data_IF_879210026959
#
_entry.id   IF_879210026959
#
_cell.length_a   1.000
_cell.length_b   1.000
_cell.length_c   1.000
_cell.angle_alpha   90.00
_cell.angle_beta   90.00
_cell.angle_gamma   90.00
#
_symmetry.space_group_name_H-M   'P 1'
#
loop_
_entity.id
_entity.type
_entity.pdbx_description
1 polymer ?
#
# COMPACT_ATOMS: atom_id res chain seq x y z
N UNK A 1 -11.78 4.99 1.68
CA UNK A 1 -11.86 4.67 3.29
C UNK A 1 -11.79 5.65 4.20
N UNK A 2 -11.91 5.22 5.60
CA UNK A 2 -12.03 5.97 6.75
C UNK A 2 -10.41 6.56 7.02
N UNK A 3 -9.43 6.14 7.19
CA UNK A 3 -7.96 6.04 7.69
C UNK A 3 -7.80 7.47 6.37
N UNK A 4 -7.41 7.12 5.33
CA UNK A 4 -7.43 8.23 3.96
C UNK A 4 -8.27 9.60 4.21
N UNK A 5 -9.45 9.38 4.66
CA UNK A 5 -10.51 10.68 4.94
C UNK A 5 -9.97 11.12 5.93
N UNK A 6 -9.69 10.81 7.40
CA UNK A 6 -9.01 11.19 8.77
C UNK A 6 -7.91 11.98 8.02
N UNK A 7 -6.95 11.38 7.59
CA UNK A 7 -5.61 12.16 7.06
C UNK A 7 -5.81 13.71 6.14
N UNK A 8 -6.68 13.23 5.13
CA UNK A 8 -7.16 14.37 4.10
C UNK A 8 -8.08 15.35 4.66
N UNK A 9 -8.74 14.98 6.01
CA UNK A 9 -8.90 15.61 7.41
C UNK A 9 -10.87 16.11 6.47
N UNK A 10 -11.22 15.12 5.67
CA UNK A 10 -12.47 14.89 5.03
C UNK A 10 -13.62 14.42 5.61
N UNK A 11 -12.72 13.60 6.78
CA UNK A 11 -13.48 12.40 7.87
C UNK A 11 -12.76 13.09 8.70
N UNK A 12 -12.95 14.75 9.56
CA UNK A 12 -13.44 15.11 11.00
C UNK A 12 -13.95 16.25 11.63
N UNK A 13 -13.42 17.05 12.74
CA UNK A 13 -13.90 17.41 13.63
C UNK A 13 -15.01 18.14 13.62
N UNK A 14 -15.03 19.45 12.18
CA UNK A 14 -15.89 19.79 11.50
C UNK A 14 -16.87 19.14 10.70
N UNK A 15 -16.49 18.14 10.07
CA UNK A 15 -17.23 17.24 9.11
C UNK A 15 -18.50 17.01 10.35
N UNK A 16 -18.07 16.05 11.23
CA UNK A 16 -18.72 15.18 12.54
C UNK A 16 -19.59 16.53 13.01
N UNK A 17 -19.09 17.27 13.68
CA UNK A 17 -20.01 18.62 14.11
C UNK A 17 -20.98 18.75 13.49
N UNK A 18 -20.58 19.09 11.92
CA UNK A 18 -21.56 19.48 11.19
C UNK A 18 -22.53 18.64 10.68
N UNK A 19 -21.80 17.39 10.63
CA UNK A 19 -23.47 16.28 10.35
C UNK A 19 -24.10 15.89 11.20
N UNK A 20 -23.53 16.01 12.68
CA UNK A 20 -24.28 15.96 14.21
C UNK A 20 -25.84 17.15 14.17
N UNK A 21 -25.27 18.52 13.49
CA UNK A 21 -26.19 19.49 13.63
C UNK A 21 -27.30 19.49 12.52
N UNK A 22 -26.55 19.23 11.33
CA UNK A 22 -27.69 19.27 10.07
C UNK A 22 -28.54 17.68 10.42
N UNK A 23 -28.39 16.85 10.63
CA UNK A 23 -29.09 15.57 11.18
C UNK A 23 -30.38 15.82 12.17
N UNK A 24 -29.81 17.30 13.03
CA UNK A 24 -30.25 17.24 14.48
C UNK A 24 -30.41 15.81 15.11
N UNK A 25 -29.24 15.27 15.40
CA UNK A 25 -28.99 13.69 16.03
C UNK A 25 -29.64 14.20 17.73
N UNK A 26 -29.22 15.21 17.97
CA UNK A 26 -29.60 15.54 19.60
C UNK A 26 -31.14 15.44 19.39
N UNK A 27 -32.15 15.56 18.79
CA UNK A 27 -33.37 15.42 18.94
C UNK A 27 -34.35 14.07 18.70
N UNK A 28 -33.41 13.47 18.10
CA UNK A 28 -33.32 11.74 17.98
C UNK A 28 -33.38 10.79 18.78
N UNK A 29 -32.14 11.41 19.47
CA UNK A 29 -31.42 10.15 20.39
C UNK A 29 -31.01 10.96 21.79
N UNK A 30 -31.58 10.20 22.72
CA UNK A 30 -31.74 10.42 24.30
C UNK A 30 -30.21 10.30 24.95
N UNK A 31 -29.34 9.89 24.64
CA UNK A 31 -27.50 9.64 24.88
C UNK A 31 -27.25 10.96 23.68
N UNK A 32 -25.90 10.96 23.97
CA UNK A 32 -24.82 12.32 23.75
C UNK A 32 -23.30 11.28 23.28
N UNK A 33 -23.29 10.15 22.53
CA UNK A 33 -22.42 9.46 22.40
C UNK A 33 -22.38 9.72 20.98
N UNK A 34 -20.95 9.43 20.70
CA UNK A 34 -20.83 9.04 19.27
C UNK A 34 -20.03 7.97 19.24
N UNK A 35 -20.47 7.13 18.57
CA UNK A 35 -18.92 5.45 17.92
C UNK A 35 -18.94 6.02 16.71
N UNK A 36 -17.52 6.43 16.61
CA UNK A 36 -16.55 6.80 15.30
C UNK A 36 -15.47 5.28 15.16
N UNK A 37 -15.63 4.95 14.17
CA UNK A 37 -14.50 4.17 14.02
C UNK A 37 -12.72 4.51 13.86
N UNK A 38 -12.00 3.44 14.81
CA UNK A 38 -11.10 3.77 15.55
C UNK A 38 -9.86 4.29 14.34
N UNK A 39 -10.04 4.20 13.03
CA UNK A 39 -9.03 4.44 11.98
C UNK A 39 -9.05 6.19 11.53
N UNK A 40 -10.08 6.49 12.12
CA UNK A 40 -10.72 7.78 11.93
C UNK A 40 -10.17 8.63 13.28
N UNK A 41 -9.60 8.07 13.81
CA UNK A 41 -8.76 8.92 15.21
C UNK A 41 -7.71 10.15 14.78
N UNK A 42 -7.24 9.97 14.07
CA UNK A 42 -6.00 10.74 13.70
C UNK A 42 -6.73 12.28 13.06
N UNK A 43 -7.73 12.05 12.43
CA UNK A 43 -8.76 13.05 11.80
C UNK A 43 -9.76 14.08 12.98
N UNK A 44 -10.23 13.25 14.00
CA UNK A 44 -11.01 13.61 14.83
C UNK A 44 -10.38 14.02 16.06
N UNK A 45 -10.79 15.39 16.76
CA UNK A 45 -10.68 15.93 17.96
C UNK A 45 -11.73 15.64 18.43
N UNK A 46 -11.37 14.47 19.75
CA UNK A 46 -12.99 13.98 20.26
C UNK A 46 -13.19 15.30 21.68
N UNK A 47 -12.51 15.97 22.11
CA UNK A 47 -12.64 17.12 23.15
C UNK A 47 -13.60 18.19 21.88
N UNK A 48 -12.81 18.70 21.47
CA UNK A 48 -13.82 19.47 20.56
C UNK A 48 -15.05 19.08 19.60
N UNK A 49 -15.47 17.97 19.85
CA UNK A 49 -16.68 17.55 19.31
C UNK A 49 -17.50 17.64 20.26
N UNK A 50 -16.72 16.75 21.53
CA UNK A 50 -17.77 17.05 22.58
C UNK A 50 -18.55 18.90 22.88
N UNK A 51 -17.25 19.92 22.61
CA UNK A 51 -17.03 21.38 22.96
C UNK A 51 -17.93 21.79 22.11
N UNK A 52 -18.23 21.49 20.77
CA UNK A 52 -18.96 22.53 19.53
C UNK A 52 -20.15 21.62 19.64
N UNK A 53 -21.01 20.05 19.95
CA UNK A 53 -22.06 20.12 19.65
C UNK A 53 -22.53 18.99 21.10
N UNK A 54 -21.70 18.74 22.04
CA UNK A 54 -22.19 17.98 22.95
C UNK A 54 -22.19 16.85 23.15
N UNK A 55 -21.80 16.20 22.13
CA UNK A 55 -21.50 14.39 22.04
C UNK A 55 -20.24 14.19 21.97
N UNK A 56 -19.96 13.10 23.37
CA UNK A 56 -18.76 11.93 23.56
C UNK A 56 -18.19 11.74 22.45
N UNK A 57 -17.23 11.26 22.20
CA UNK A 57 -16.76 10.43 21.08
C UNK A 57 -15.90 9.04 21.86
N UNK A 58 -16.60 8.24 21.17
CA UNK A 58 -16.17 6.84 21.55
C UNK A 58 -15.47 6.17 20.60
N UNK A 59 -14.50 5.65 20.43
CA UNK A 59 -13.77 4.84 19.30
C UNK A 59 -14.13 3.30 19.62
N UNK A 60 -14.88 3.16 18.09
CA UNK A 60 -14.91 1.54 18.31
C UNK A 60 -14.45 1.14 17.55
N UNK A 61 -14.58 -0.61 17.51
CA UNK A 61 -13.15 -1.63 16.39
C UNK A 61 -13.10 -0.85 14.95
N UNK A 62 -11.90 -1.11 14.80
CA UNK A 62 -11.14 -1.05 13.08
C UNK A 62 -12.48 -1.82 12.46
N UNK A 63 -12.55 -3.01 12.50
CA UNK A 63 -13.66 -3.61 11.72
C UNK A 63 -15.49 -3.24 12.15
N UNK A 64 -15.78 -3.42 11.29
CA UNK A 64 -17.64 -2.90 11.43
C UNK A 64 -18.09 -4.52 12.13
N UNK A 65 -17.44 -5.74 11.90
CA UNK A 65 -18.11 -6.74 12.13
C UNK A 65 -17.92 -7.25 13.42
N UNK A 66 -16.99 -6.18 14.47
CA UNK A 66 -16.53 -6.09 15.77
C UNK A 66 -17.68 -5.30 16.45
N UNK A 67 -18.50 -4.57 15.85
CA UNK A 67 -19.67 -4.04 16.32
C UNK A 67 -20.72 -4.68 17.47
N UNK A 68 -21.63 -5.53 17.03
CA UNK A 68 -21.92 -6.38 18.27
C UNK A 68 -21.42 -6.65 19.43
N UNK A 69 -19.94 -7.10 19.10
CA UNK A 69 -19.34 -7.17 20.65
C UNK A 69 -19.09 -5.98 21.22
N UNK A 70 -18.24 -5.34 20.73
CA UNK A 70 -18.02 -4.34 20.94
C UNK A 70 -19.52 -3.11 21.93
N UNK A 71 -20.65 -3.27 21.54
CA UNK A 71 -21.53 -2.36 21.94
C UNK A 71 -21.99 -3.30 23.21
N UNK A 72 -21.63 -4.78 23.33
CA UNK A 72 -21.93 -5.31 25.39
C UNK A 72 -20.88 -4.22 26.06
N UNK A 73 -19.93 -3.91 26.08
CA UNK A 73 -19.15 -3.37 26.65
C UNK A 73 -18.71 -2.01 26.68
N UNK A 74 -18.73 -1.36 25.11
CA UNK A 74 -18.21 -0.23 25.12
C UNK A 74 -16.49 -0.03 25.25
N UNK A 75 -16.02 -0.88 24.85
CA UNK A 75 -14.23 -1.45 25.28
C UNK A 75 -14.08 -2.04 24.02
N UNK A 76 -13.24 -1.40 23.00
CA UNK A 76 -12.57 -2.07 22.32
C UNK A 76 -11.54 -3.17 22.74
N UNK A 77 -11.50 -4.17 22.64
CA UNK A 77 -10.16 -5.26 23.13
C UNK A 77 -9.17 -4.97 22.05
N UNK A 78 -8.08 -5.23 22.70
CA UNK A 78 -6.62 -5.13 21.52
C UNK A 78 -7.18 -5.93 20.61
N UNK A 79 -7.80 -7.13 20.01
CA UNK A 79 -7.90 -7.35 18.62
C UNK A 79 -8.80 -6.64 18.03
N UNK A 80 -9.56 -6.16 18.63
CA UNK A 80 -10.79 -5.36 17.88
C UNK A 80 -9.91 -3.20 17.43
N UNK A 81 -8.80 -3.68 17.92
CA UNK A 81 -7.98 -2.57 17.22
C UNK A 81 -7.19 -2.61 16.61
N UNK A 82 -6.67 -4.05 16.32
CA UNK A 82 -5.26 -4.54 15.11
C UNK A 82 -5.88 -4.78 13.66
N UNK A 83 -4.61 -3.84 13.26
CA UNK A 83 -5.62 -4.33 11.53
C UNK A 83 -4.55 -5.76 11.13
N UNK A 84 -5.21 -6.53 10.95
CA UNK A 84 -4.22 -7.95 10.73
C UNK A 84 -3.58 -8.07 9.16
N UNK A 85 -4.14 -7.40 8.50
CA UNK A 85 -3.11 -7.11 6.90
C UNK A 85 -3.15 -8.21 5.94
N UNK A 86 -3.97 -9.22 6.10
CA UNK A 86 -3.64 -10.33 5.81
C UNK A 86 -3.31 -10.80 4.33
N UNK A 87 -2.94 -11.63 3.52
CA UNK A 87 -2.96 -11.71 2.09
C UNK A 87 -3.59 -11.16 0.96
N UNK A 88 -4.81 -11.77 1.75
CA UNK A 88 -6.25 -11.30 1.18
C UNK A 88 -6.26 -10.06 1.11
N UNK A 89 -5.78 -8.93 1.81
CA UNK A 89 -6.26 -7.41 2.27
C UNK A 89 -5.01 -6.99 1.36
N UNK A 90 -4.00 -7.47 1.20
CA UNK A 90 -3.01 -7.07 0.61
C UNK A 90 -3.12 -6.97 -1.20
N UNK A 91 -3.22 -7.94 -1.23
CA UNK A 91 -4.18 -8.54 -2.82
C UNK A 91 -5.03 -7.98 -3.33
N UNK A 92 -6.01 -7.79 -2.65
CA UNK A 92 -7.14 -6.96 -3.20
C UNK A 92 -7.10 -5.63 -3.85
N UNK A 93 -5.97 -4.71 -3.96
CA UNK A 93 -5.90 -3.66 -5.04
C UNK A 93 -4.93 -3.66 -5.92
N UNK A 94 -4.02 -5.33 -5.49
CA UNK A 94 -3.57 -6.12 -7.55
C UNK A 94 -4.03 -5.88 -8.33
N UNK A 95 -5.55 -5.77 -8.83
CA UNK A 95 -6.41 -5.63 -10.21
C UNK A 95 -6.60 -4.06 -10.35
N UNK A 96 -6.62 -3.41 -9.47
CA UNK A 96 -6.24 -1.71 -10.06
C UNK A 96 -4.97 -1.56 -10.43
N UNK A 97 -4.15 -1.76 -9.50
CA UNK A 97 -2.51 -1.86 -9.59
C UNK A 97 -2.22 -2.23 -11.30
N UNK A 98 -2.35 -3.70 -11.65
CA UNK A 98 -2.41 -4.20 -12.82
C UNK A 98 -2.93 -3.50 -14.44
N UNK A 99 -4.39 -2.94 -13.64
CA UNK A 99 -5.02 -2.38 -14.89
C UNK A 99 -4.42 -0.92 -15.33
N UNK A 100 -4.35 -0.33 -14.03
CA UNK A 100 -3.61 1.15 -14.34
C UNK A 100 -2.12 1.36 -15.09
N UNK A 101 -1.12 -0.15 -14.56
CA UNK A 101 0.02 -0.30 -15.53
C UNK A 101 -0.36 -1.40 -16.80
N UNK A 102 -1.21 -1.61 -17.32
CA UNK A 102 -1.27 -2.58 -18.19
C UNK A 102 -1.04 -1.82 -19.14
N UNK A 103 -1.80 -1.14 -19.50
CA UNK A 103 -0.94 -0.08 -20.92
C UNK A 103 0.50 0.47 -21.38
N UNK A 104 1.09 0.97 -20.26
CA UNK A 104 2.61 1.61 -20.05
C UNK A 104 3.45 0.22 -19.96
N UNK A 105 3.00 -1.06 -19.19
CA UNK A 105 3.56 -2.21 -19.16
C UNK A 105 3.54 -2.97 -20.97
N UNK A 106 2.48 -2.72 -21.55
CA UNK A 106 2.31 -3.59 -22.92
C UNK A 106 3.33 -2.23 -23.77
N UNK A 107 3.53 -1.24 -24.11
CA UNK A 107 4.29 -0.34 -24.01
C UNK A 107 5.32 -0.49 -24.40
N UNK A 108 6.11 -0.58 -22.88
CA UNK A 108 7.05 -1.00 -22.71
C UNK A 108 7.98 -2.15 -23.32
N UNK A 109 6.91 -3.17 -22.86
CA UNK A 109 7.53 -4.50 -23.40
C UNK A 109 7.43 -4.62 -24.85
N UNK A 110 6.52 -4.19 -25.80
CA UNK A 110 6.97 -3.99 -27.22
C UNK A 110 8.36 -3.45 -27.78
N UNK A 111 8.18 -1.94 -27.04
CA UNK A 111 10.02 -1.28 -27.31
C UNK A 111 10.90 -2.03 -26.53
N UNK A 112 10.85 -2.91 -25.61
CA UNK A 112 11.78 -3.49 -25.18
C UNK A 112 12.56 -5.11 -25.61
N UNK A 113 11.21 -5.32 -26.68
CA UNK A 113 10.98 -6.76 -27.49
C UNK A 113 11.81 -6.05 -28.71
N UNK A 114 11.42 -4.73 -29.38
CA UNK A 114 12.55 -4.58 -30.58
C UNK A 114 13.61 -4.34 -30.04
N UNK A 115 14.19 -3.72 -29.01
CA UNK A 115 15.49 -3.78 -28.80
C UNK A 115 16.30 -4.76 -28.67
N UNK A 116 15.80 -5.72 -27.87
CA UNK A 116 16.69 -7.34 -27.10
C UNK A 116 15.60 -7.89 -27.16
N UNK A 117 14.67 -8.45 -27.98
CA UNK A 117 13.62 -9.77 -28.26
C UNK A 117 13.02 -9.79 -27.10
N UNK A 118 12.72 -10.87 -27.24
CA UNK A 118 11.33 -12.09 -26.05
C UNK A 118 11.84 -11.76 -24.27
N UNK A 119 13.09 -11.71 -24.00
CA UNK A 119 13.75 -11.55 -22.94
C UNK A 119 13.68 -10.30 -22.07
N UNK A 120 13.87 -9.13 -22.92
CA UNK A 120 13.76 -8.22 -22.54
C UNK A 120 12.28 -8.06 -22.48
N UNK A 121 11.37 -7.87 -23.06
CA UNK A 121 9.96 -8.17 -22.78
C UNK A 121 9.35 -9.15 -21.33
N UNK A 122 10.04 -10.07 -21.50
CA UNK A 122 9.70 -10.74 -20.25
C UNK A 122 10.50 -10.24 -18.80
N UNK A 123 11.55 -9.28 -18.96
CA UNK A 123 11.88 -8.42 -17.99
C UNK A 123 10.93 -7.52 -17.42
N UNK A 124 11.07 -6.74 -18.21
CA UNK A 124 9.56 -5.86 -18.29
C UNK A 124 8.35 -6.40 -17.50
N UNK A 125 7.65 -7.26 -18.20
CA UNK A 125 6.68 -8.27 -17.35
C UNK A 125 6.98 -8.86 -15.73
N UNK A 126 8.00 -9.71 -15.72
CA UNK A 126 8.68 -9.72 -14.44
C UNK A 126 8.76 -8.54 -12.89
N UNK A 127 9.07 -7.57 -13.87
CA UNK A 127 9.08 -6.03 -13.17
C UNK A 127 7.90 -5.48 -12.63
N UNK A 128 7.19 -5.37 -13.68
CA UNK A 128 5.73 -5.07 -13.31
C UNK A 128 4.77 -6.23 -12.37
N UNK A 129 4.88 -7.00 -12.94
CA UNK A 129 4.22 -8.55 -11.76
C UNK A 129 4.88 -8.44 -11.14
N UNK A 130 6.40 -8.15 -10.40
CA UNK A 130 6.91 -8.19 -9.34
C UNK A 130 6.62 -7.07 -8.42
N UNK A 131 6.48 -6.17 -9.18
CA UNK A 131 5.86 -4.74 -8.39
C UNK A 131 4.37 -4.48 -8.18
N UNK A 132 3.33 -5.12 -8.73
CA UNK A 132 2.21 -4.90 -8.33
C UNK A 132 2.39 -6.30 -7.91
N UNK A 133 2.13 -7.37 -7.55
CA UNK A 133 1.64 -8.29 -7.33
C UNK A 133 2.31 -9.27 -6.12
N UNK A 134 3.63 -9.56 -6.56
CA UNK A 134 4.93 -10.49 -6.08
C UNK A 134 5.11 -9.99 -4.68
N UNK A 135 5.32 -8.03 -5.03
CA UNK A 135 5.37 -7.20 -3.95
C UNK A 135 4.95 -7.13 -2.67
N UNK A 136 3.03 -6.91 -2.97
CA UNK A 136 2.27 -6.92 -2.28
C UNK A 136 2.21 -7.84 -1.44
N UNK A 137 2.39 -9.36 -2.17
CA UNK A 137 2.19 -10.92 -1.34
C UNK A 137 3.58 -11.20 -0.48
N UNK A 138 4.59 -10.84 -1.07
CA UNK A 138 5.79 -11.48 0.12
C UNK A 138 6.42 -10.18 0.97
N UNK A 139 5.77 -8.90 1.11
CA UNK A 139 5.86 -7.72 1.75
C UNK A 139 6.36 -7.86 3.15
N UNK A 140 6.09 -8.89 3.95
CA UNK A 140 6.56 -8.58 5.65
C UNK A 140 7.79 -9.80 5.58
N UNK A 141 8.10 -10.50 4.26
CA UNK A 141 9.32 -11.36 4.11
C UNK A 141 10.27 -10.44 3.03
N UNK A 142 9.95 -9.44 2.89
CA UNK A 142 11.08 -8.91 2.00
C UNK A 142 12.02 -7.99 3.18
N UNK A 143 13.80 -8.30 3.05
CA UNK A 143 14.49 -7.95 3.43
C UNK A 143 14.61 -5.88 3.72
N UNK A 144 14.85 -5.18 4.47
CA UNK A 144 14.93 -4.17 5.29
C UNK A 144 13.65 -3.37 5.46
N UNK A 145 13.55 -1.67 5.96
CA UNK A 145 12.32 -1.28 6.34
C UNK A 145 11.34 -0.33 5.61
N UNK A 146 12.04 -0.16 4.21
CA UNK A 146 11.69 0.90 3.30
C UNK A 146 11.19 0.15 2.13
N UNK A 147 10.15 0.43 1.57
CA UNK A 147 9.14 0.10 0.80
C UNK A 147 10.52 0.05 -0.91
N UNK A 148 11.03 0.98 -1.30
CA UNK A 148 12.15 0.94 -2.20
C UNK A 148 13.07 -0.11 -2.15
N UNK A 149 13.62 0.04 -0.95
CA UNK A 149 14.25 -0.93 -0.81
C UNK A 149 14.39 -2.45 -0.64
N UNK A 150 13.00 -2.85 -0.56
CA UNK A 150 12.63 -3.89 -0.35
C UNK A 150 12.08 -4.21 -1.46
N UNK A 151 11.16 -3.63 -2.48
CA UNK A 151 11.37 -3.77 -3.59
C UNK A 151 12.28 -3.65 -4.96
N UNK A 152 13.76 -3.17 -4.26
CA UNK A 152 14.92 -3.34 -4.87
C UNK A 152 15.47 -4.62 -4.61
N UNK A 153 15.53 -5.05 -3.58
CA UNK A 153 16.04 -6.45 -3.28
C UNK A 153 15.41 -7.55 -3.74
N UNK A 154 13.87 -7.50 -3.96
CA UNK A 154 12.98 -8.09 -4.77
C UNK A 154 13.23 -8.15 -6.29
N UNK A 155 13.99 -7.00 -6.68
CA UNK A 155 13.99 -6.68 -8.11
C UNK A 155 15.35 -7.62 -8.99
N UNK A 156 16.22 -7.47 -7.72
CA UNK A 156 18.02 -8.14 -7.73
C UNK A 156 17.28 -9.53 -7.55
N UNK A 157 16.68 -10.20 -6.96
CA UNK A 157 16.25 -11.25 -6.89
C UNK A 157 14.99 -12.20 -8.13
N UNK A 158 14.50 -11.14 -8.59
CA UNK A 158 13.45 -11.32 -9.90
C UNK A 158 14.79 -11.40 -11.23
N UNK A 159 16.01 -10.69 -11.45
CA UNK A 159 17.00 -10.28 -12.26
C UNK A 159 17.57 -12.31 -11.91
N UNK A 160 17.43 -13.24 -11.28
CA UNK A 160 18.35 -14.17 -11.57
C UNK A 160 18.16 -15.41 -12.83
N UNK A 161 17.15 -15.25 -12.70
CA UNK A 161 16.76 -16.50 -13.74
C UNK A 161 17.27 -15.65 -15.18
N UNK A 162 17.14 -13.83 -15.59
CA UNK A 162 17.66 -13.61 -16.67
C UNK A 162 19.33 -13.78 -16.77
N UNK A 163 19.58 -13.29 -15.25
CA UNK A 163 21.27 -13.90 -15.48
C UNK A 163 21.53 -15.20 -15.44
N UNK A 164 20.96 -16.24 -15.51
CA UNK A 164 21.74 -17.79 -15.72
C UNK A 164 21.10 -18.24 -17.10
N UNK A 165 20.07 -17.14 -17.44
CA UNK A 165 20.04 -16.98 -18.73
C UNK A 165 20.71 -16.22 -19.85
N UNK A 166 21.56 -15.51 -19.36
CA UNK A 166 22.64 -14.78 -19.76
C UNK A 166 24.19 -15.79 -19.93
N UNK A 167 24.37 -16.09 -18.86
CA UNK A 167 25.21 -17.23 -18.78
C UNK A 167 25.44 -18.76 -19.26
N UNK A 168 24.36 -18.98 -19.73
CA UNK A 168 23.95 -20.44 -20.45
C UNK A 168 23.63 -20.21 -21.90
N UNK A 169 22.75 -19.47 -21.95
CA UNK A 169 22.17 -19.16 -23.67
C UNK A 169 23.35 -18.42 -24.69
N UNK A 170 24.16 -17.51 -23.76
CA UNK A 170 25.30 -16.98 -24.49
C UNK A 170 26.55 -17.16 -23.88
N UNK A 171 26.89 -18.11 -23.64
CA UNK A 171 28.18 -18.91 -23.28
C UNK A 171 29.48 -18.63 -24.14
N UNK A 172 29.20 -18.57 -25.55
CA UNK A 172 30.30 -17.90 -26.33
C UNK A 172 30.10 -16.27 -26.25
N UNK A 173 29.71 -15.46 -25.52
CA UNK A 173 29.91 -14.07 -25.23
C UNK A 173 31.53 -14.04 -24.68
N UNK A 174 32.10 -12.76 -25.21
CA UNK A 174 32.84 -12.17 -24.01
C UNK A 174 32.11 -11.95 -22.52
N UNK A 175 33.52 -12.13 -21.68
CA UNK A 175 33.00 -12.23 -20.16
C UNK A 175 32.47 -10.84 -20.00
N UNK A 176 33.08 -9.53 -20.20
CA UNK A 176 32.17 -8.27 -20.51
C UNK A 176 31.01 -7.87 -20.47
N UNK A 177 30.89 -8.95 -22.15
CA UNK A 177 29.48 -8.95 -22.50
C UNK A 177 28.28 -9.36 -22.28
N UNK A 178 29.04 -10.54 -20.90
CA UNK A 178 27.93 -11.51 -19.90
C UNK A 178 27.54 -10.34 -18.82
N UNK A 179 28.90 -9.87 -18.43
CA UNK A 179 29.00 -9.20 -16.97
C UNK A 179 27.92 -7.62 -17.28
N UNK A 180 27.97 -7.16 -18.12
CA UNK A 180 27.06 -5.93 -18.59
C UNK A 180 25.81 -5.78 -19.35
N UNK A 181 25.73 -7.03 -19.54
CA UNK A 181 23.97 -7.31 -19.55
C UNK A 181 23.38 -8.10 -18.46
N UNK A 182 24.39 -9.15 -17.86
CA UNK A 182 23.28 -9.35 -16.19
C UNK A 182 23.35 -7.93 -15.31
N UNK A 183 24.58 -6.88 -15.31
CA UNK A 183 24.32 -6.23 -14.99
C UNK A 183 22.75 -4.64 -15.13
N UNK A 184 22.79 -4.97 -16.54
CA UNK A 184 21.71 -4.53 -17.45
C UNK A 184 20.16 -5.14 -17.04
N UNK A 185 20.24 -6.27 -16.15
CA UNK A 185 18.86 -6.47 -15.94
C UNK A 185 18.82 -6.53 -14.09
N UNK A 186 20.01 -6.70 -13.59
CA UNK A 186 19.88 -6.23 -12.31
C UNK A 186 19.62 -5.01 -11.84
N UNK A 187 20.32 -3.73 -12.53
CA UNK A 187 19.81 -2.34 -12.50
C UNK A 187 18.61 -2.54 -13.06
N UNK A 188 17.55 -2.63 -13.90
CA UNK A 188 16.52 -2.41 -14.50
C UNK A 188 15.58 -3.23 -13.68
N UNK A 189 15.58 -4.14 -13.40
CA UNK A 189 14.57 -4.90 -12.35
C UNK A 189 14.82 -4.46 -11.06
N UNK A 190 15.81 -3.85 -10.49
CA UNK A 190 15.52 -3.87 -9.01
C UNK A 190 15.41 -1.84 -8.70
N UNK A 191 15.85 -1.09 -9.74
CA UNK A 191 15.07 0.08 -10.14
C UNK A 191 13.69 0.39 -10.43
N UNK A 192 13.13 -0.98 -11.07
CA UNK A 192 11.90 -0.42 -12.11
C UNK A 192 10.90 -1.14 -10.73
N UNK A 193 11.23 -2.12 -10.02
CA UNK A 193 10.42 -2.75 -8.97
C UNK A 193 10.38 -2.04 -7.61
N UNK A 194 11.57 -1.50 -7.28
CA UNK A 194 11.69 -0.13 -6.01
C UNK A 194 10.64 0.59 -6.51
N UNK A 195 11.15 1.64 -7.97
CA UNK A 195 9.76 2.74 -8.13
C UNK A 195 8.32 2.19 -7.98
N UNK A 196 8.15 1.15 -8.55
CA UNK A 196 6.83 0.58 -8.61
C UNK A 196 5.98 0.11 -7.55
N UNK A 197 7.15 -0.44 -6.50
CA UNK A 197 6.64 -0.78 -4.85
C UNK A 197 6.34 0.42 -3.87
N UNK A 198 6.78 1.78 -4.38
CA UNK A 198 6.22 3.03 -3.89
C UNK A 198 5.04 3.29 -3.82
N UNK A 199 4.34 2.93 -4.81
CA UNK A 199 2.95 3.10 -5.20
C UNK A 199 1.75 2.37 -3.80
N UNK A 200 2.66 1.14 -3.36
CA UNK A 200 2.14 0.53 -2.62
C UNK A 200 1.87 0.95 -0.96
N UNK A 201 2.92 2.54 -0.50
CA UNK A 201 2.92 3.00 0.41
C UNK A 201 1.79 4.41 0.88
N UNK A 202 0.66 3.84 -0.41
CA UNK A 202 -0.29 4.35 -0.19
C UNK A 202 -1.69 3.59 1.19
N UNK A 203 -1.22 1.93 0.55
CA UNK A 203 -2.08 0.98 0.38
C UNK A 203 -1.97 0.37 1.48
N UNK A 204 -0.89 0.15 2.59
CA UNK A 204 -0.20 -0.62 3.35
C UNK A 204 -0.48 -0.18 4.96
N UNK A 205 -0.52 -0.96 5.99
CA UNK A 205 -0.66 -0.79 7.39
C UNK A 205 0.82 -0.52 7.70
N UNK A 206 2.06 -0.35 7.31
CA UNK A 206 3.10 -0.22 8.11
C UNK A 206 3.65 1.55 7.80
N UNK A 207 2.80 2.11 6.72
CA UNK A 207 3.71 3.60 6.59
C UNK A 207 3.06 4.34 7.20
N UNK A 208 3.58 5.82 7.92
CA UNK A 208 2.97 6.77 8.38
C UNK A 208 3.59 8.16 7.57
N UNK A 209 2.78 8.97 7.43
CA UNK A 209 2.69 10.45 6.79
C UNK A 209 4.36 10.57 6.33
N UNK A 210 4.72 10.53 7.80
CA UNK A 210 6.51 11.04 7.85
C UNK A 210 7.68 9.95 7.15
N UNK A 211 6.99 8.75 7.51
CA UNK A 211 8.09 7.74 7.00
C UNK A 211 7.85 8.14 5.55
N UNK A 212 6.47 7.91 4.74
CA UNK A 212 6.44 7.94 3.62
C UNK A 212 7.03 9.46 2.81
N UNK A 213 6.76 10.69 3.50
CA UNK A 213 8.00 11.79 3.01
C UNK A 213 9.63 11.90 2.88
N UNK A 214 9.99 11.02 4.29
CA UNK A 214 11.04 10.42 3.80
C UNK A 214 11.44 9.50 2.62
N UNK A 215 10.91 8.76 2.53
CA UNK A 215 11.11 7.81 1.22
C UNK A 215 11.11 8.59 -0.11
N UNK A 216 10.26 9.41 -0.11
CA UNK A 216 9.93 10.01 -1.66
C UNK A 216 11.04 11.11 -1.68
N UNK A 217 11.32 12.28 -0.63
CA UNK A 217 12.24 13.10 -1.11
C UNK A 217 13.25 13.56 -0.37
N UNK A 218 13.79 12.58 0.18
CA UNK A 218 15.04 12.28 0.68
C UNK A 218 16.11 11.31 0.56
#
# INVERSE_FOLDING_TARGET
>A
NVWCAAGKHTFGTREIVRRVKETQLASVVSHRKLILPQLGAPGVAAHEVRRLCGFTVEYGPVLASDLPEYLKTHQASPEMREVKFPLHDRLILTPVEVTMTFLPMLGAAVVAFLIGGWAYALAVLAAVLGGTVLFPALLPWLPSKDFSSKGGFLGIALSLPFILWVLSAHSDWTWYRQLSQSLGYILALAASVAFISLNFTGSSTFTSRSGVKKEMYT
#
